data_IF_059173405444
#
_entry.id   IF_059173405444
#
_cell.length_a   1.000
_cell.length_b   1.000
_cell.length_c   1.000
_cell.angle_alpha   90.00
_cell.angle_beta   90.00
_cell.angle_gamma   90.00
#
_symmetry.space_group_name_H-M   'P 1'
#
loop_
_entity.id
_entity.type
_entity.pdbx_description
1 polymer ?
#
# COMPACT_ATOMS: atom_id res chain seq x y z
N UNK A 1 15.18 -9.59 -26.44
CA UNK A 1 16.03 -8.80 -25.15
C UNK A 1 15.05 -7.65 -24.47
N UNK A 2 14.95 -6.43 -25.83
CA UNK A 2 14.77 -5.17 -25.69
C UNK A 2 13.21 -5.04 -24.96
N UNK A 3 12.11 -5.97 -24.84
CA UNK A 3 10.74 -5.89 -24.14
C UNK A 3 10.89 -6.80 -23.04
N UNK A 4 11.86 -7.52 -22.73
CA UNK A 4 12.07 -7.62 -20.96
C UNK A 4 12.34 -7.27 -20.11
N UNK A 5 13.44 -6.43 -20.81
CA UNK A 5 14.39 -5.29 -20.03
C UNK A 5 13.03 -4.09 -19.66
N UNK A 6 12.03 -3.89 -20.75
CA UNK A 6 10.91 -2.42 -20.86
C UNK A 6 10.10 -2.85 -19.91
N UNK A 7 9.51 -4.29 -19.71
CA UNK A 7 8.41 -4.78 -19.12
C UNK A 7 8.80 -4.75 -17.60
N UNK A 8 10.62 -4.97 -16.76
CA UNK A 8 11.33 -5.08 -15.44
C UNK A 8 11.27 -3.91 -15.43
N UNK A 9 11.54 -2.86 -16.06
CA UNK A 9 11.64 -1.42 -15.93
C UNK A 9 10.14 -0.72 -15.42
N UNK A 10 9.29 -1.18 -16.24
CA UNK A 10 7.86 -0.88 -15.69
C UNK A 10 7.32 -1.85 -14.60
N UNK A 11 7.46 -2.71 -14.01
CA UNK A 11 7.02 -3.28 -12.87
C UNK A 11 7.52 -2.34 -11.74
N UNK A 12 9.36 -2.17 -12.12
CA UNK A 12 9.89 -1.58 -10.80
C UNK A 12 9.53 -0.28 -10.75
N UNK A 13 9.21 0.58 -11.47
CA UNK A 13 8.50 1.74 -11.93
C UNK A 13 6.90 1.55 -10.82
N UNK A 14 6.06 1.26 -11.03
CA UNK A 14 4.80 0.56 -10.17
C UNK A 14 5.37 -0.06 -9.06
N UNK A 15 6.33 -1.03 -8.36
CA UNK A 15 6.56 -1.16 -7.22
C UNK A 15 6.69 0.14 -6.34
N UNK A 16 8.10 0.83 -6.84
CA UNK A 16 7.84 2.46 -6.33
C UNK A 16 6.47 3.11 -6.00
N UNK A 17 6.02 3.32 -7.08
CA UNK A 17 4.70 4.02 -7.22
C UNK A 17 3.83 3.49 -5.69
N UNK A 18 3.67 2.16 -5.58
CA UNK A 18 3.42 1.32 -4.73
C UNK A 18 3.46 1.55 -3.40
N UNK A 19 4.34 1.95 -3.18
CA UNK A 19 5.50 2.55 -1.67
C UNK A 19 5.56 3.95 -1.52
N UNK A 20 5.55 4.57 -2.23
CA UNK A 20 4.90 6.08 -2.20
C UNK A 20 3.61 5.95 -1.78
N UNK A 21 2.65 5.91 -2.29
CA UNK A 21 1.44 5.61 -2.51
C UNK A 21 1.08 5.48 -0.91
N UNK A 22 1.90 3.94 -0.57
CA UNK A 22 1.14 3.73 0.59
C UNK A 22 1.71 4.52 2.05
N UNK A 23 2.92 4.93 1.80
CA UNK A 23 3.26 5.79 2.51
C UNK A 23 3.17 7.28 3.26
N UNK A 24 2.39 7.61 1.78
CA UNK A 24 1.64 9.00 1.57
C UNK A 24 0.24 8.57 2.30
N UNK A 25 -0.75 7.51 2.25
CA UNK A 25 -1.89 7.19 3.05
C UNK A 25 -1.83 6.80 4.39
N UNK A 26 -0.88 5.86 4.38
CA UNK A 26 -0.59 5.88 5.95
C UNK A 26 -0.04 6.91 6.82
N UNK A 27 0.35 8.25 5.95
CA UNK A 27 0.92 9.34 7.11
C UNK A 27 -0.68 10.11 7.06
N UNK A 28 -1.05 10.14 6.00
CA UNK A 28 -2.34 10.74 6.16
C UNK A 28 -3.16 10.20 6.95
N UNK A 29 -3.52 8.49 7.49
CA UNK A 29 -4.45 8.13 8.42
C UNK A 29 -3.79 8.68 9.52
N UNK A 30 -2.72 8.35 9.77
CA UNK A 30 -1.69 8.60 11.22
C UNK A 30 -2.42 10.36 11.53
N UNK A 31 -2.38 10.97 10.79
CA UNK A 31 -2.78 12.65 11.25
C UNK A 31 -4.54 12.41 11.43
N UNK A 32 -4.91 11.64 10.56
CA UNK A 32 -6.46 11.75 10.63
C UNK A 32 -6.92 11.01 12.46
N UNK A 33 -6.10 9.85 12.53
CA UNK A 33 -6.37 9.00 13.56
C UNK A 33 -5.81 9.86 15.07
N UNK A 34 -4.75 10.75 14.61
CA UNK A 34 -3.99 11.60 15.98
C UNK A 34 -5.56 13.04 16.17
N UNK A 35 -5.87 13.40 15.39
CA UNK A 35 -6.88 14.67 15.38
C UNK A 35 -8.21 13.69 16.18
N UNK A 36 -8.34 13.02 15.41
CA UNK A 36 -9.89 12.04 16.00
C UNK A 36 -9.89 11.59 17.67
N UNK A 37 -8.39 11.18 18.01
CA UNK A 37 -7.96 11.13 19.45
C UNK A 37 -8.45 12.25 20.21
N UNK A 38 -7.77 13.82 19.87
CA UNK A 38 -7.91 14.58 20.16
C UNK A 38 -9.19 15.54 20.66
N UNK A 39 -10.26 14.93 19.19
CA UNK A 39 -11.46 15.85 19.52
C UNK A 39 -12.35 14.87 20.57
N UNK A 40 -12.35 13.42 20.50
CA UNK A 40 -13.36 12.17 20.89
C UNK A 40 -13.71 12.31 22.50
N UNK A 41 -12.34 13.01 23.06
CA UNK A 41 -12.92 12.89 24.40
C UNK A 41 -13.53 14.07 25.09
N UNK A 42 -13.92 15.21 24.03
CA UNK A 42 -15.23 16.40 24.22
C UNK A 42 -16.03 16.33 23.12
N UNK A 43 -16.40 14.95 22.10
CA UNK A 43 -17.36 15.21 20.73
C UNK A 43 -18.16 13.95 21.86
N UNK A 44 -19.33 14.13 21.74
CA UNK A 44 -20.30 13.74 22.53
C UNK A 44 -21.95 13.75 21.65
N UNK A 45 -22.48 12.92 22.18
CA UNK A 45 -24.17 12.55 21.72
C UNK A 45 -23.77 11.86 20.11
N UNK A 46 -25.15 11.74 19.60
CA UNK A 46 -25.29 10.49 18.41
C UNK A 46 -25.01 10.93 17.42
N UNK A 47 -24.27 12.37 16.75
CA UNK A 47 -23.52 12.28 15.68
C UNK A 47 -21.95 11.62 16.18
N UNK A 48 -21.46 11.92 17.63
CA UNK A 48 -20.14 11.48 17.61
C UNK A 48 -19.94 10.05 17.80
N UNK A 49 -21.42 9.30 18.11
CA UNK A 49 -21.40 7.85 17.95
C UNK A 49 -21.63 7.16 16.41
N UNK A 50 -21.91 8.14 16.02
CA UNK A 50 -22.17 7.87 14.22
C UNK A 50 -20.55 7.94 13.50
N UNK A 51 -20.20 8.90 13.85
CA UNK A 51 -18.80 9.53 13.44
C UNK A 51 -17.40 8.40 13.68
N UNK A 52 -17.79 8.27 15.18
CA UNK A 52 -16.73 7.11 15.93
C UNK A 52 -17.04 5.29 15.00
N UNK A 53 -18.24 5.28 14.72
CA UNK A 53 -18.92 3.92 13.86
C UNK A 53 -18.16 4.00 12.74
N UNK A 54 -18.43 4.78 12.13
CA UNK A 54 -17.97 5.32 10.31
C UNK A 54 -16.17 5.26 10.49
N UNK A 55 -15.75 5.94 11.43
CA UNK A 55 -14.01 5.80 11.63
C UNK A 55 -13.36 4.87 11.91
N UNK A 56 -14.23 4.02 12.53
CA UNK A 56 -13.35 3.00 13.13
C UNK A 56 -13.61 1.59 11.49
N UNK A 57 -14.38 1.95 10.74
CA UNK A 57 -14.80 1.11 10.24
C UNK A 57 -13.78 1.48 9.14
N UNK A 58 -13.45 2.46 8.60
CA UNK A 58 -12.52 3.54 8.10
C UNK A 58 -11.07 2.46 8.28
N UNK A 59 -10.49 2.75 9.44
CA UNK A 59 -8.97 2.25 9.87
C UNK A 59 -9.28 1.20 9.53
N UNK A 60 -10.28 0.16 9.65
CA UNK A 60 -10.26 -1.38 9.46
C UNK A 60 -9.90 -1.67 8.24
N UNK A 61 -10.85 -0.86 7.23
CA UNK A 61 -10.51 -0.81 6.00
C UNK A 61 -8.86 -0.25 5.26
N UNK A 62 -9.21 0.87 5.93
CA UNK A 62 -7.26 1.06 5.82
C UNK A 62 -6.51 -0.05 6.03
N UNK A 63 -6.10 -0.77 7.15
CA UNK A 63 -5.60 -1.69 7.64
C UNK A 63 -5.75 -2.66 6.50
N UNK A 64 -6.41 -3.07 5.98
CA UNK A 64 -6.94 -4.22 5.52
C UNK A 64 -6.25 -3.85 3.54
N UNK A 65 -6.29 -2.58 3.08
CA UNK A 65 -6.35 -2.18 1.87
C UNK A 65 -4.54 -1.95 2.13
N UNK A 66 -3.64 -1.62 3.08
CA UNK A 66 -2.56 -1.97 3.49
C UNK A 66 -2.05 -3.18 3.18
N UNK A 67 -2.22 -4.24 4.17
CA UNK A 67 -2.03 -5.83 3.74
C UNK A 67 -2.06 -6.30 2.52
N UNK A 68 -3.05 -5.98 1.78
CA UNK A 68 -3.21 -6.78 0.81
C UNK A 68 -2.61 -5.65 -0.57
N UNK A 69 -2.27 -4.71 -0.06
CA UNK A 69 -1.62 -3.73 -1.05
C UNK A 69 0.11 -4.12 -1.05
N UNK A 70 0.99 -4.67 0.45
CA UNK A 70 2.14 -5.21 0.43
C UNK A 70 2.20 -6.74 0.20
N UNK A 71 1.09 -7.30 0.41
CA UNK A 71 1.18 -8.61 -0.51
C UNK A 71 1.20 -8.68 -1.92
N UNK A 72 0.25 -7.65 -2.34
CA UNK A 72 0.43 -7.53 -3.86
C UNK A 72 1.85 -6.82 -4.31
N UNK A 73 3.21 -6.12 -3.68
CA UNK A 73 4.30 -5.58 -3.65
C UNK A 73 5.08 -7.19 -3.43
N UNK A 74 4.72 -8.03 -2.44
CA UNK A 74 6.09 -9.58 -2.05
C UNK A 74 5.68 -10.09 -3.52
N UNK A 75 4.74 -10.23 -4.23
CA UNK A 75 4.26 -10.93 -5.33
C UNK A 75 4.92 -10.01 -6.72
N UNK A 76 4.99 -8.51 -6.77
CA UNK A 76 5.38 -8.52 -7.54
C UNK A 76 7.02 -8.17 -8.00
N UNK A 77 7.57 -8.37 -6.54
CA UNK A 77 8.86 -8.33 -6.48
C UNK A 77 9.46 -9.81 -7.07
N UNK A 78 8.48 -10.45 -6.20
CA UNK A 78 9.10 -12.04 -6.47
C UNK A 78 8.85 -12.32 -8.57
N UNK A 79 8.15 -11.88 -8.78
CA UNK A 79 7.95 -11.42 -10.16
C UNK A 79 9.20 -10.98 -11.25
N UNK A 80 9.46 -9.97 -10.69
CA UNK A 80 10.70 -9.06 -11.19
C UNK A 80 12.20 -9.88 -10.82
N UNK A 81 11.91 -10.35 -10.00
CA UNK A 81 13.27 -10.90 -9.50
C UNK A 81 13.36 -12.46 -10.75
N UNK A 82 11.80 -13.37 -10.61
CA UNK A 82 12.11 -14.40 -11.76
C UNK A 82 12.44 -13.72 -12.94
N UNK A 83 11.76 -12.31 -13.47
CA UNK A 83 12.00 -12.10 -14.64
C UNK A 83 13.52 -11.42 -15.11
N UNK A 84 14.34 -11.46 -14.05
CA UNK A 84 15.54 -10.75 -14.25
C UNK A 84 16.41 -12.10 -14.56
N UNK A 85 15.70 -13.10 -13.49
CA UNK A 85 16.92 -14.26 -13.90
C UNK A 85 16.66 -14.75 -15.35
N UNK A 86 15.55 -14.98 -15.99
CA UNK A 86 15.46 -15.48 -17.10
C UNK A 86 15.76 -14.29 -18.39
N UNK A 87 16.28 -12.94 -17.70
CA UNK A 87 16.56 -12.33 -18.66
C UNK A 87 18.44 -12.39 -18.68
N UNK A 88 19.24 -12.57 -17.85
CA UNK A 88 20.62 -13.17 -17.66
C UNK A 88 20.72 -13.63 -19.26
N UNK A 89 21.86 -13.31 -19.83
CA UNK A 89 22.32 -14.02 -21.22
C UNK A 89 22.88 -15.20 -20.35
N UNK A 90 22.75 -16.40 -20.18
CA UNK A 90 23.63 -17.53 -19.73
C UNK A 90 22.75 -18.88 -19.78
N UNK A 91 21.52 -18.42 -18.81
CA UNK A 91 20.49 -19.60 -18.28
C UNK A 91 20.15 -21.11 -19.36
N UNK A 92 20.65 -21.27 -20.54
CA UNK A 92 20.38 -22.16 -21.05
C UNK A 92 22.27 -22.82 -21.26
N UNK A 93 22.50 -23.72 -20.93
CA UNK A 93 23.62 -24.46 -21.47
C UNK A 93 23.32 -25.87 -20.88
#
# INVERSE_FOLDING_TARGET
MTDATRLIGKLVEYDRALDIHLGVLQEEFQDLERAWHGLSDVYQGAAAEEFRAAFLAATTRMRQYEHETRHLQNVLRRQIEFLRAFDRPGSIS
#
